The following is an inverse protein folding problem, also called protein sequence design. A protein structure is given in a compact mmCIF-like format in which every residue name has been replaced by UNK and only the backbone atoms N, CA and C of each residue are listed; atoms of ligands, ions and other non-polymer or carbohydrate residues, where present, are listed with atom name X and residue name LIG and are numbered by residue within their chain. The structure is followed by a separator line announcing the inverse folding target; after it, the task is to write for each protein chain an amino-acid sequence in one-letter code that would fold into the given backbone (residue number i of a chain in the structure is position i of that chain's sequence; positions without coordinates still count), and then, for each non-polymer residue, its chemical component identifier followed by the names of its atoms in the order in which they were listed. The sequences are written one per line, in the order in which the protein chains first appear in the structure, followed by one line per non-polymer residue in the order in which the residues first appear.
data_IF_005283489703
#
_entry.id   IF_005283489703
#
_cell.length_a   1.000
_cell.length_b   1.000
_cell.length_c   1.000
_cell.angle_alpha   90.00
_cell.angle_beta   90.00
_cell.angle_gamma   90.00
#
_symmetry.space_group_name_H-M   'P 1'
#
loop_
_entity.id
_entity.type
_entity.pdbx_description
1 polymer ?
#
# COMPACT_ATOMS: atom_id res chain seq x y z
N UNK A 1 23.75 -9.10 9.51
CA UNK A 1 23.83 -8.70 8.06
C UNK A 1 23.10 -7.25 7.67
N UNK A 2 21.81 -7.29 8.44
CA UNK A 2 20.86 -6.39 7.87
C UNK A 2 21.39 -4.76 8.60
N UNK A 3 21.40 -4.32 9.98
CA UNK A 3 22.12 -3.41 10.60
C UNK A 3 23.22 -2.78 9.77
N UNK A 4 24.03 -3.56 9.34
CA UNK A 4 24.75 -3.15 8.49
C UNK A 4 24.76 -2.85 6.75
N UNK A 5 23.84 -3.40 6.37
CA UNK A 5 22.95 -2.80 5.43
C UNK A 5 22.34 -1.40 5.55
N UNK A 6 21.86 -1.29 6.29
CA UNK A 6 21.33 0.08 6.93
C UNK A 6 22.20 0.81 7.43
N UNK A 7 22.94 0.76 8.03
CA UNK A 7 23.96 1.73 8.27
C UNK A 7 24.62 2.43 6.64
N UNK A 8 25.23 1.48 6.28
CA UNK A 8 25.69 1.58 5.06
C UNK A 8 24.96 2.12 3.78
N UNK A 9 23.79 1.93 3.91
CA UNK A 9 22.59 2.66 3.40
C UNK A 9 22.23 4.12 3.55
N UNK A 10 22.30 4.18 4.91
CA UNK A 10 22.51 5.54 5.57
C UNK A 10 23.63 6.23 5.75
N UNK A 11 25.23 6.00 5.34
CA UNK A 11 26.09 6.62 5.50
C UNK A 11 26.27 7.37 3.86
N UNK A 12 25.47 6.08 2.47
CA UNK A 12 25.19 6.91 1.33
C UNK A 12 24.78 8.11 1.12
N UNK A 13 23.82 8.58 1.78
CA UNK A 13 23.16 9.79 1.40
C UNK A 13 24.60 11.23 1.62
N UNK A 14 25.19 10.54 1.81
CA UNK A 14 26.49 11.75 2.12
C UNK A 14 27.02 11.98 0.75
N UNK A 15 26.53 11.05 0.00
CA UNK A 15 27.02 10.69 -1.81
C UNK A 15 26.82 11.82 -2.46
N UNK A 16 27.01 12.64 -3.55
CA UNK A 16 25.98 13.09 -4.56
C UNK A 16 25.16 12.09 -5.56
N UNK A 17 24.29 12.52 -5.83
CA UNK A 17 23.45 11.60 -6.99
C UNK A 17 23.69 10.73 -7.35
N UNK A 18 24.60 11.24 -8.33
CA UNK A 18 25.23 10.28 -9.47
C UNK A 18 25.83 8.88 -8.83
N UNK A 19 27.35 8.85 -7.90
CA UNK A 19 27.23 7.74 -7.46
C UNK A 19 26.26 6.94 -6.21
N UNK A 20 25.60 7.71 -5.60
CA UNK A 20 24.53 6.92 -5.01
C UNK A 20 23.81 6.53 -5.84
N UNK A 21 22.92 6.82 -6.85
CA UNK A 21 22.08 5.82 -7.82
C UNK A 21 22.68 4.79 -8.40
N UNK A 22 24.30 4.65 -8.79
CA UNK A 22 25.00 4.09 -8.99
C UNK A 22 24.79 2.78 -8.06
N UNK A 23 25.56 3.19 -7.10
CA UNK A 23 25.72 2.03 -5.52
C UNK A 23 24.17 1.44 -5.45
N UNK A 24 23.25 1.70 -5.49
CA UNK A 24 22.03 1.27 -5.40
C UNK A 24 21.56 0.26 -6.55
N UNK A 25 21.85 0.36 -7.62
CA UNK A 25 21.52 -0.35 -8.78
C UNK A 25 22.52 -1.20 -8.80
N UNK A 26 23.61 -1.34 -8.24
CA UNK A 26 24.76 -2.67 -8.05
C UNK A 26 23.93 -3.09 -6.43
N UNK A 27 23.73 -2.86 -5.53
CA UNK A 27 22.75 -3.46 -4.50
C UNK A 27 21.38 -3.95 -4.80
N UNK A 28 20.84 -3.26 -5.63
CA UNK A 28 20.18 -4.22 -6.56
C UNK A 28 20.36 -5.60 -7.39
N UNK A 29 21.44 -5.18 -7.85
CA UNK A 29 21.83 -6.63 -8.88
C UNK A 29 22.40 -7.35 -8.36
N UNK A 30 22.22 -7.23 -6.92
CA UNK A 30 23.06 -8.44 -5.73
C UNK A 30 22.36 -8.69 -4.93
N UNK A 31 20.67 -8.09 -5.32
CA UNK A 31 19.92 -9.43 -4.11
C UNK A 31 19.36 -8.07 -3.16
N UNK A 32 19.65 -7.02 -2.89
CA UNK A 32 19.15 -6.29 -1.78
C UNK A 32 17.82 -6.65 -1.90
N UNK A 33 16.60 -6.34 -2.21
CA UNK A 33 15.37 -5.98 -2.39
C UNK A 33 14.77 -7.69 -1.80
N UNK A 34 15.63 -8.99 -2.23
CA UNK A 34 15.37 -10.14 -1.77
C UNK A 34 15.75 -10.27 -0.19
N UNK A 35 16.83 -9.84 0.02
CA UNK A 35 17.05 -9.27 1.48
C UNK A 35 16.39 -8.95 1.91
N UNK A 36 15.69 -7.57 1.94
CA UNK A 36 14.79 -6.84 2.65
C UNK A 36 13.41 -8.02 2.60
N UNK A 37 12.83 -7.92 1.81
CA UNK A 37 11.70 -9.50 1.63
C UNK A 37 11.86 -10.42 2.82
N UNK A 38 13.17 -11.21 2.88
CA UNK A 38 13.19 -11.58 4.12
C UNK A 38 13.10 -10.95 5.20
N UNK A 39 13.67 -10.37 5.70
CA UNK A 39 13.77 -9.05 6.76
C UNK A 39 12.10 -9.07 7.41
N UNK A 40 11.38 -8.34 5.98
CA UNK A 40 10.15 -7.90 6.21
C UNK A 40 9.00 -8.86 6.88
N UNK A 41 9.34 -10.69 6.62
CA UNK A 41 9.00 -11.35 7.40
C UNK A 41 9.12 -11.59 8.68
N UNK A 42 10.37 -10.99 9.05
CA UNK A 42 10.96 -11.37 10.58
C UNK A 42 9.62 -11.33 11.55
N UNK A 43 10.07 -12.35 12.72
CA UNK A 43 9.04 -11.67 13.48
C UNK A 43 9.42 -10.95 14.73
N UNK A 44 10.72 -10.17 14.86
CA UNK A 44 11.47 -9.09 15.40
C UNK A 44 10.95 -8.11 14.78
N UNK A 45 9.88 -6.91 15.26
CA UNK A 45 9.91 -5.91 14.82
C UNK A 45 10.49 -4.82 14.38
N UNK A 46 11.76 -5.08 15.51
CA UNK A 46 12.79 -4.14 15.35
C UNK A 46 13.84 -4.35 13.72
N UNK A 47 13.80 -5.19 13.25
CA UNK A 47 14.44 -5.89 12.42
C UNK A 47 13.46 -5.49 11.21
N UNK A 48 12.33 -5.26 11.32
CA UNK A 48 11.09 -5.42 10.31
C UNK A 48 11.37 -3.67 10.01
N UNK A 49 11.35 -3.01 11.18
CA UNK A 49 11.46 -1.54 10.97
C UNK A 49 12.98 -1.31 10.43
N UNK A 50 13.84 -1.71 10.87
CA UNK A 50 15.61 -2.20 9.74
C UNK A 50 15.08 -2.26 8.74
N UNK A 51 14.78 -3.33 7.77
CA UNK A 51 14.37 -3.46 6.90
C UNK A 51 13.59 -2.17 6.16
N UNK A 52 12.56 -1.19 6.61
CA UNK A 52 11.67 -0.39 5.77
C UNK A 52 12.29 0.66 5.87
N UNK A 53 13.35 1.06 6.76
CA UNK A 53 14.15 2.07 7.10
C UNK A 53 15.14 2.00 6.15
N UNK A 54 15.78 0.36 5.79
CA UNK A 54 16.90 0.24 4.16
C UNK A 54 15.80 0.77 2.45
N UNK A 55 14.92 -0.08 2.85
CA UNK A 55 13.85 0.16 1.56
C UNK A 55 13.60 1.93 1.54
N UNK A 56 13.42 2.88 2.82
CA UNK A 56 13.09 4.07 1.97
C UNK A 56 14.11 4.71 1.79
N UNK A 57 15.60 4.46 2.54
CA UNK A 57 17.24 4.90 1.71
C UNK A 57 17.22 4.52 0.26
N UNK A 58 16.55 3.43 -0.20
CA UNK A 58 16.39 2.79 -1.35
C UNK A 58 16.04 3.69 -1.97
N UNK A 59 14.79 3.47 -1.86
CA UNK A 59 13.59 4.29 -2.58
C UNK A 59 13.65 5.98 -3.08
N UNK A 60 14.07 6.72 -2.04
CA UNK A 60 14.04 8.43 -1.90
C UNK A 60 14.97 8.34 -3.10
N UNK A 61 16.10 8.43 -3.63
CA UNK A 61 16.57 8.96 -4.45
C UNK A 61 16.44 8.57 -6.22
N UNK A 62 15.66 7.58 -6.27
CA UNK A 62 14.84 7.18 -7.17
C UNK A 62 14.09 5.56 -7.41
N UNK A 63 13.00 5.75 -6.93
CA UNK A 63 11.35 4.57 -6.70
C UNK A 63 11.63 3.88 -8.13
N UNK A 64 12.13 4.01 -9.18
CA UNK A 64 12.15 3.21 -10.12
C UNK A 64 13.03 1.70 -10.33
N UNK A 65 13.93 2.09 -9.15
CA UNK A 65 14.59 0.94 -8.27
C UNK A 65 13.80 -0.22 -8.15
N UNK A 66 12.46 0.09 -7.44
CA UNK A 66 12.11 -0.70 -6.59
C UNK A 66 10.86 -1.14 -7.64
N UNK A 67 10.24 -0.40 -8.37
CA UNK A 67 8.96 0.02 -9.45
C UNK A 67 9.74 -1.59 -10.14
N UNK A 68 10.86 -1.86 -10.95
CA UNK A 68 11.58 -2.62 -11.51
C UNK A 68 11.53 -4.01 -11.16
N UNK A 69 11.55 -4.43 -9.29
CA UNK A 69 11.98 -5.36 -8.94
C UNK A 69 10.30 -5.67 -8.63
N UNK A 70 9.60 -5.14 -7.83
CA UNK A 70 8.10 -5.33 -7.46
C UNK A 70 7.11 -6.07 -9.05
N UNK A 71 7.35 -5.56 -9.72
CA UNK A 71 6.93 -6.37 -11.19
C UNK A 71 6.90 -7.41 -11.93
N UNK A 72 8.68 -8.29 -10.98
CA UNK A 72 8.94 -9.29 -11.35
C UNK A 72 7.97 -10.56 -10.57
N UNK A 73 8.01 -11.71 -11.52
CA UNK A 73 6.79 -12.65 -10.62
C UNK A 73 7.09 -13.15 -9.24
N UNK A 74 8.66 -13.45 -9.29
CA UNK A 74 9.27 -14.56 -8.29
C UNK A 74 9.28 -13.20 -7.12
N UNK A 75 9.07 -12.21 -7.42
CA UNK A 75 8.93 -11.55 -6.11
C UNK A 75 7.62 -11.30 -5.26
N UNK A 76 7.94 -11.53 -3.86
CA UNK A 76 6.77 -11.50 -3.05
C UNK A 76 6.44 -10.04 -2.56
N UNK A 77 7.34 -9.14 -2.70
CA UNK A 77 7.50 -8.28 -1.89
C UNK A 77 6.00 -7.21 -1.88
N UNK A 78 5.47 -6.90 -2.92
CA UNK A 78 4.32 -6.11 -2.94
C UNK A 78 3.06 -6.71 -2.06
N UNK A 79 3.09 -8.37 -2.28
CA UNK A 79 2.22 -9.21 -1.24
C UNK A 79 2.81 -8.87 0.09
N UNK A 80 4.16 -8.37 0.47
CA UNK A 80 4.19 -8.46 1.53
C UNK A 80 4.08 -6.72 2.03
N UNK A 81 4.22 -6.27 1.55
CA UNK A 81 3.78 -4.74 1.78
C UNK A 81 2.31 -4.45 1.82
N UNK A 82 1.50 -5.16 0.99
CA UNK A 82 -0.12 -5.33 1.43
C UNK A 82 -0.49 -5.90 3.30
N UNK A 83 0.28 -6.98 2.92
CA UNK A 83 0.27 -7.70 4.07
C UNK A 83 0.56 -6.59 6.08
N UNK A 84 1.91 -6.60 5.34
CA UNK A 84 2.24 -5.34 6.15
C UNK A 84 0.99 -4.04 6.57
N UNK A 85 0.30 -3.76 5.34
CA UNK A 85 -0.31 -2.65 6.14
C UNK A 85 -1.52 -3.01 6.45
N UNK A 86 -1.98 -4.46 6.85
CA UNK A 86 -2.80 -4.44 7.79
C UNK A 86 -2.51 -5.06 9.13
N UNK A 87 -1.21 -4.98 9.16
CA UNK A 87 -0.44 -5.43 10.75
C UNK A 87 -0.06 -4.00 11.59
N UNK A 88 1.30 -4.22 12.01
CA UNK A 88 1.88 -2.96 12.88
C UNK A 88 2.41 -1.41 12.01
N UNK A 89 2.91 -1.79 10.63
CA UNK A 89 3.59 -0.99 10.13
C UNK A 89 2.80 -0.65 9.14
N UNK A 90 1.12 -0.32 8.55
CA UNK A 90 1.21 0.29 7.91
C UNK A 90 1.01 1.87 7.62
N UNK A 91 1.02 2.72 8.48
CA UNK A 91 1.86 3.94 7.84
C UNK A 91 2.88 4.11 7.00
N UNK A 92 4.53 2.76 7.14
CA UNK A 92 5.46 3.19 6.44
C UNK A 92 4.87 2.39 5.22
N UNK A 93 4.19 1.64 5.33
CA UNK A 93 3.68 0.67 3.89
C UNK A 93 3.01 1.37 3.20
N UNK A 94 1.96 1.90 3.64
CA UNK A 94 1.10 3.04 2.97
C UNK A 94 2.34 4.36 1.98
N UNK A 95 3.18 4.75 2.62
CA UNK A 95 4.01 5.81 2.45
C UNK A 95 4.70 5.08 1.39
N UNK A 96 5.17 3.73 1.40
CA UNK A 96 5.98 3.13 0.26
C UNK A 96 5.21 2.89 -1.16
N UNK A 97 3.79 2.63 -0.75
CA UNK A 97 2.48 2.35 -1.68
C UNK A 97 2.87 3.60 -2.84
N UNK A 98 2.19 4.91 -1.74
CA UNK A 98 2.30 6.11 -2.85
C UNK A 98 3.38 6.32 -3.23
N UNK A 99 4.83 6.30 -2.74
CA UNK A 99 6.22 6.53 -3.74
C UNK A 99 5.90 5.67 -4.83
N UNK A 100 5.78 4.19 -4.47
CA UNK A 100 6.05 3.79 -6.24
C UNK A 100 4.78 3.93 -7.04
N UNK A 101 3.41 3.92 -6.73
CA UNK A 101 2.52 4.35 -7.29
C UNK A 101 2.19 6.26 -7.93
N UNK A 102 3.32 6.99 -7.19
CA UNK A 102 2.75 8.42 -7.64
C UNK A 102 2.98 8.59 -9.19
N UNK A 103 1.96 9.17 -9.85
CA UNK A 103 2.17 9.54 -11.11
C UNK A 103 3.34 10.84 -11.55
N UNK A 104 3.72 11.69 -10.36
CA UNK A 104 4.35 12.78 -10.55
C UNK A 104 5.60 12.72 -10.90
N UNK A 105 6.15 11.38 -10.43
CA UNK A 105 7.50 10.23 -10.75
C UNK A 105 7.90 10.89 -12.22
N UNK A 106 8.96 11.57 -12.31
CA UNK A 106 9.47 11.67 -14.37
C UNK A 106 9.62 10.37 -14.84
N UNK A 107 9.54 9.25 -14.12
CA UNK A 107 9.71 7.93 -14.51
C UNK A 107 8.86 6.63 -14.19
N UNK A 108 8.73 5.81 -15.28
CA UNK A 108 7.90 4.38 -14.45
C UNK A 108 6.60 4.24 -15.15
N UNK A 109 5.99 5.02 -16.01
CA UNK A 109 4.66 5.25 -15.93
C UNK A 109 4.06 3.82 -16.15
N UNK A 110 4.66 2.76 -17.51
CA UNK A 110 4.45 1.27 -17.60
C UNK A 110 4.35 0.49 -16.63
N UNK A 111 5.64 0.71 -15.97
CA UNK A 111 5.77 -0.33 -14.27
C UNK A 111 4.79 0.19 -13.52
N UNK A 112 4.65 1.90 -13.38
CA UNK A 112 3.52 1.81 -12.15
C UNK A 112 2.28 1.18 -12.73
N UNK A 113 1.69 1.70 -13.77
CA UNK A 113 0.43 0.90 -14.65
C UNK A 113 0.75 -0.80 -13.99
N UNK A 114 1.79 -1.61 -14.51
CA UNK A 114 1.60 -2.89 -13.94
C UNK A 114 1.61 -2.71 -12.76
N UNK A 115 2.15 -2.44 -12.18
CA UNK A 115 2.30 -2.61 -9.98
C UNK A 115 0.40 -2.24 -10.26
N UNK A 116 -0.03 -1.44 -10.42
CA UNK A 116 -1.36 -1.03 -10.41
C UNK A 116 -2.40 -2.01 -10.52
N UNK A 117 -1.84 -2.75 -11.56
CA UNK A 117 -2.71 -4.16 -12.24
C UNK A 117 -2.97 -5.47 -10.99
N UNK A 118 -1.29 -5.61 -10.84
CA UNK A 118 -0.95 -6.71 -9.79
C UNK A 118 -1.73 -6.16 -8.68
N UNK A 119 -2.10 -5.28 -7.95
CA UNK A 119 -2.39 -4.55 -6.73
C UNK A 119 -3.78 -5.13 -7.15
N UNK A 120 -4.36 -4.41 -8.00
CA UNK A 120 -5.84 -4.72 -8.28
C UNK A 120 -6.21 -5.69 -8.53
N UNK A 121 -5.88 -6.95 -9.25
CA UNK A 121 -5.92 -8.55 -9.52
C UNK A 121 -6.16 -9.15 -8.23
N UNK A 122 -4.75 -9.02 -7.61
CA UNK A 122 -3.94 -10.26 -7.02
C UNK A 122 -4.72 -9.27 -5.30
N UNK A 123 -4.26 -8.33 -4.55
CA UNK A 123 -4.39 -7.82 -3.64
C UNK A 123 -5.48 -6.81 -2.81
N UNK A 124 -5.95 -6.29 -4.00
CA UNK A 124 -7.33 -5.78 -3.62
C UNK A 124 -8.59 -6.60 -2.82
N UNK A 125 -8.78 -7.90 -3.60
CA UNK A 125 -9.72 -8.58 -2.48
C UNK A 125 -9.08 -9.09 -1.18
N UNK A 126 -7.82 -9.45 -0.98
CA UNK A 126 -7.30 -9.36 0.18
C UNK A 126 -7.98 -8.30 1.49
N UNK A 127 -7.27 -6.85 0.41
CA UNK A 127 -8.17 -5.93 1.62
C UNK A 127 -9.41 -5.66 1.41
N UNK A 128 -10.05 -6.17 0.94
CA UNK A 128 -11.78 -5.93 1.03
C UNK A 128 -12.40 -7.12 2.00
N UNK A 129 -11.60 -8.36 1.85
CA UNK A 129 -11.97 -8.87 2.60
C UNK A 129 -11.94 -8.89 3.75
N UNK A 130 -11.10 -8.17 3.73
CA UNK A 130 -10.25 -7.72 5.39
C UNK A 130 -10.94 -6.51 6.19
N UNK A 131 -11.53 -5.50 5.45
CA UNK A 131 -12.37 -4.54 5.30
C UNK A 131 -13.84 -5.12 5.87
N UNK A 132 -14.14 -6.28 5.04
CA UNK A 132 -15.70 -6.88 5.64
C UNK A 132 -15.42 -7.29 7.03
N UNK A 133 -14.09 -8.05 6.87
CA UNK A 133 -14.34 -8.70 8.53
C UNK A 133 -13.60 -7.83 9.88
N UNK A 134 -13.23 -6.64 9.75
CA UNK A 134 -13.30 -5.56 10.53
C UNK A 134 -14.47 -5.07 10.68
N UNK A 135 -15.87 -5.05 9.85
CA UNK A 135 -17.34 -4.39 10.28
C UNK A 135 -17.94 -5.35 11.39
N UNK A 136 -18.66 -4.95 12.14
CA UNK A 136 -19.41 -5.77 13.14
C UNK A 136 -20.90 -6.19 12.05
N UNK A 137 -20.85 -7.38 12.41
CA UNK A 137 -22.18 -7.99 11.96
C UNK A 137 -23.26 -7.67 12.47
N UNK A 138 -24.39 -7.84 11.61
CA UNK A 138 -25.58 -7.09 12.21
C UNK A 138 -26.13 -6.33 13.46
N UNK A 139 -27.15 -5.54 13.84
CA UNK A 139 -27.33 -5.16 15.13
C UNK A 139 -28.19 -6.35 15.66
N UNK A 140 -28.11 -7.31 16.36
CA UNK A 140 -28.83 -8.58 16.72
C UNK A 140 -27.98 -9.77 16.90
N UNK A 141 -26.72 -9.96 16.68
CA UNK A 141 -25.78 -10.72 17.58
C UNK A 141 -24.63 -10.16 18.28
N UNK A 142 -25.62 -11.02 19.69
CA UNK A 142 -24.71 -10.89 20.93
C UNK A 142 -23.69 -12.18 21.34
N UNK A 143 -22.81 -12.40 20.00
CA UNK A 143 -21.78 -13.25 20.09
C UNK A 143 -20.55 -11.99 20.34
N UNK A 144 -20.20 -11.98 21.92
CA UNK A 144 -19.21 -11.13 21.88
C UNK A 144 -18.02 -12.39 22.14
N UNK A 145 -17.67 -12.91 20.74
CA UNK A 145 -16.60 -13.79 20.41
C UNK A 145 -15.38 -12.93 19.82
N UNK A 146 -14.58 -12.94 20.80
CA UNK A 146 -12.89 -12.51 20.21
C UNK A 146 -12.77 -12.26 18.64
N UNK A 147 -13.52 -11.87 17.81
CA UNK A 147 -12.69 -11.19 16.41
C UNK A 147 -11.91 -9.85 16.95
N UNK A 148 -10.57 -9.82 16.45
CA UNK A 148 -9.51 -9.64 17.19
C UNK A 148 -9.80 -7.79 16.78
N UNK A 149 -10.29 -6.52 17.87
CA UNK A 149 -10.97 -5.76 17.47
C UNK A 149 -9.51 -4.98 16.69
N UNK A 150 -10.27 -4.71 15.34
CA UNK A 150 -8.91 -4.68 13.99
C UNK A 150 -8.52 -3.06 14.61
N UNK A 151 -7.59 -2.53 14.71
CA UNK A 151 -7.28 -1.26 14.86
C UNK A 151 -7.79 -0.02 13.87
N UNK A 152 -8.39 0.70 14.19
CA UNK A 152 -8.66 1.94 13.56
C UNK A 152 -7.64 2.23 12.73
N UNK A 153 -6.25 2.27 13.27
CA UNK A 153 -5.56 3.27 12.40
C UNK A 153 -5.05 2.31 11.05
N UNK A 154 -5.26 1.06 11.34
CA UNK A 154 -5.01 -0.17 9.94
C UNK A 154 -6.46 0.38 8.83
N UNK A 155 -7.64 0.62 9.39
CA UNK A 155 -8.75 0.78 8.20
C UNK A 155 -8.60 2.18 7.78
N UNK A 156 -7.56 2.97 8.49
CA UNK A 156 -7.40 4.81 8.05
C UNK A 156 -6.78 4.29 7.04
N UNK A 157 -5.47 3.91 7.06
CA UNK A 157 -4.55 3.95 6.05
C UNK A 157 -4.82 3.21 4.74
N UNK A 158 -5.77 2.35 4.84
CA UNK A 158 -6.45 1.50 3.57
C UNK A 158 -7.41 2.31 2.42
N UNK A 159 -8.05 2.91 3.91
CA UNK A 159 -8.87 4.03 3.00
C UNK A 159 -8.28 4.85 2.17
N UNK A 160 -6.92 5.23 2.88
CA UNK A 160 -6.32 6.44 2.59
C UNK A 160 -5.64 5.90 1.32
N UNK A 161 -5.00 4.69 1.63
CA UNK A 161 -4.64 3.83 0.14
C UNK A 161 -5.44 4.26 -1.21
N UNK A 162 -6.77 3.49 -0.70
CA UNK A 162 -7.91 3.10 -1.65
C UNK A 162 -7.89 4.71 -2.87
N UNK A 163 -8.37 6.11 -1.78
CA UNK A 163 -7.92 7.12 -2.04
C UNK A 163 -7.13 7.62 -3.46
N UNK A 164 -5.45 7.24 -2.64
CA UNK A 164 -4.70 7.50 -3.52
C UNK A 164 -4.77 6.74 -4.83
N UNK A 165 -4.83 5.29 -4.67
CA UNK A 165 -5.34 4.54 -6.37
C UNK A 165 -6.33 5.37 -7.25
N UNK A 166 -7.10 5.77 -6.64
CA UNK A 166 -8.35 6.64 -7.10
C UNK A 166 -7.81 7.80 -7.90
N UNK A 167 -7.09 8.55 -7.29
CA UNK A 167 -6.76 9.72 -8.16
C UNK A 167 -5.61 9.58 -8.73
N UNK A 168 -4.37 8.14 -9.08
CA UNK A 168 -3.87 8.08 -9.67
C UNK A 168 -4.07 7.45 -11.16
N UNK A 169 -5.19 6.78 -10.99
CA UNK A 169 -5.59 6.30 -12.30
C UNK A 169 -7.34 6.06 -12.10
N UNK A 170 -7.35 7.71 -13.09
CA UNK A 170 -9.04 7.53 -13.56
C UNK A 170 -9.71 6.03 -13.98
N UNK A 171 -8.83 5.80 -14.66
CA UNK A 171 -9.19 4.19 -15.55
C UNK A 171 -10.11 3.34 -14.87
N UNK A 172 -9.67 3.16 -13.70
CA UNK A 172 -9.41 2.25 -13.04
C UNK A 172 -10.44 2.09 -11.88
N UNK A 173 -11.27 3.54 -11.79
CA UNK A 173 -11.95 3.74 -10.78
C UNK A 173 -13.35 3.07 -10.71
N UNK A 174 -13.42 2.77 -12.18
CA UNK A 174 -14.98 1.85 -12.27
C UNK A 174 -15.00 0.47 -11.75
N UNK A 175 -13.34 -0.22 -11.43
CA UNK A 175 -13.20 -1.73 -11.20
C UNK A 175 -13.20 -1.29 -9.44
N UNK A 176 -12.59 -0.17 -8.66
CA UNK A 176 -12.68 0.11 -7.51
C UNK A 176 -14.11 0.23 -6.88
N UNK A 177 -15.06 1.14 -7.73
CA UNK A 177 -16.60 1.22 -7.84
C UNK A 177 -17.04 -0.07 -7.21
N UNK A 178 -16.56 -1.22 -8.34
CA UNK A 178 -17.37 -2.67 -8.91
C UNK A 178 -17.32 -3.32 -6.97
N UNK A 179 -15.77 -3.31 -7.04
CA UNK A 179 -15.26 -4.21 -5.41
C UNK A 179 -15.19 -3.91 -4.31
N UNK A 180 -15.21 -2.40 -4.25
CA UNK A 180 -14.42 -1.69 -3.27
C UNK A 180 -15.50 -1.29 -2.34
N UNK A 181 -16.43 -0.63 -3.02
CA UNK A 181 -17.28 0.92 -2.53
C UNK A 181 -18.42 0.13 -1.62
N UNK A 182 -18.94 -0.82 -1.78
CA UNK A 182 -20.09 -1.11 -1.18
C UNK A 182 -19.69 -1.53 0.33
N UNK A 183 -18.51 -2.48 0.19
CA UNK A 183 -17.49 -2.93 1.69
C UNK A 183 -16.89 -1.64 1.98
N UNK A 184 -16.36 -0.76 1.27
CA UNK A 184 -15.85 0.80 1.88
C UNK A 184 -17.06 0.79 2.73
N UNK A 185 -18.24 0.91 2.20
CA UNK A 185 -19.63 1.75 2.99
C UNK A 185 -19.57 0.92 4.23
N UNK A 186 -19.50 -0.02 4.33
CA UNK A 186 -19.88 -0.57 5.70
C UNK A 186 -19.08 0.07 6.80
N UNK A 187 -17.55 0.84 6.91
CA UNK A 187 -17.08 1.35 7.54
C UNK A 187 -17.91 2.70 7.67
N UNK A 188 -19.04 2.87 7.57
CA UNK A 188 -19.79 4.06 8.30
C UNK A 188 -20.87 3.60 9.37
N UNK A 189 -20.74 2.54 9.40
CA UNK A 189 -21.36 1.51 10.61
C UNK A 189 -20.37 1.55 11.71
N UNK A 190 -19.29 1.68 11.86
CA UNK A 190 -18.57 1.77 12.58
C UNK A 190 -18.50 3.00 13.46
N UNK A 191 -18.27 2.68 15.12
CA UNK A 191 -18.52 3.95 16.09
C UNK A 191 -17.28 4.89 15.78
N UNK A 192 -16.28 4.89 15.55
CA UNK A 192 -15.26 5.39 15.33
C UNK A 192 -15.14 6.29 13.97
N UNK A 193 -15.99 8.15 14.81
CA UNK A 193 -15.70 8.79 13.74
C UNK A 193 -14.66 8.58 13.07
N UNK A 194 -13.36 8.67 12.42
CA UNK A 194 -12.06 9.18 12.09
C UNK A 194 -12.25 7.82 11.16
N UNK A 195 -12.72 6.95 11.34
CA UNK A 195 -13.17 5.58 10.45
C UNK A 195 -13.95 6.21 8.76
N UNK A 196 -15.25 6.62 10.20
CA UNK A 196 -16.31 7.04 9.12
C UNK A 196 -16.12 8.13 8.00
N UNK A 197 -15.29 9.37 8.61
CA UNK A 197 -14.83 10.15 7.44
C UNK A 197 -13.68 9.94 6.42
N UNK A 198 -12.86 8.24 6.97
CA UNK A 198 -11.88 8.22 6.02
C UNK A 198 -13.17 7.59 4.99
N UNK A 199 -13.96 6.67 4.97
CA UNK A 199 -14.87 6.05 4.13
C UNK A 199 -15.86 7.16 3.25
N UNK A 200 -16.06 8.25 4.13
CA UNK A 200 -16.93 9.06 3.13
C UNK A 200 -15.83 10.26 2.36
N UNK A 201 -15.21 10.25 2.81
CA UNK A 201 -14.01 10.84 2.28
C UNK A 201 -13.67 9.84 0.47
N UNK A 202 -13.32 8.54 0.85
CA UNK A 202 -13.03 7.84 -0.26
C UNK A 202 -13.92 7.51 -1.25
N UNK A 203 -15.56 7.74 -1.10
CA UNK A 203 -16.23 7.86 -1.43
C UNK A 203 -16.75 9.24 -2.34
N UNK A 204 -16.52 10.19 -1.78
CA UNK A 204 -15.85 11.82 -2.24
C UNK A 204 -15.02 11.97 -3.51
N UNK A 205 -14.21 11.18 -3.43
CA UNK A 205 -12.64 10.93 -4.06
C UNK A 205 -13.55 10.05 -5.58
N UNK A 206 -13.84 9.04 -5.04
CA UNK A 206 -14.85 8.09 -6.18
C UNK A 206 -15.49 9.18 -7.13
N UNK A 207 -16.46 10.27 -6.51
CA UNK A 207 -17.64 10.60 -7.56
C UNK A 207 -16.32 11.82 -7.92
N UNK A 208 -15.58 12.57 -7.58
CA UNK A 208 -15.05 13.57 -7.93
C UNK A 208 -13.98 13.22 -9.21
N UNK A 209 -13.62 11.52 -9.56
CA UNK A 209 -13.34 11.69 -10.46
C UNK A 209 -14.31 11.46 -11.72
N UNK A 210 -14.60 12.30 -12.29
CA UNK A 210 -15.81 12.54 -13.37
C UNK A 210 -15.38 11.65 -14.29
N UNK A 211 -15.83 10.68 -15.07
CA UNK A 211 -16.27 9.87 -16.02
C UNK A 211 -17.23 9.54 -16.13
N UNK A 212 -18.35 9.02 -17.85
CA UNK A 212 -19.70 8.93 -17.58
C UNK A 212 -20.07 7.79 -17.08
N UNK A 213 -19.28 7.35 -16.87
CA UNK A 213 -19.53 5.56 -16.19
C UNK A 213 -20.42 5.88 -14.75
N UNK A 214 -19.41 6.62 -14.09
CA UNK A 214 -19.35 6.77 -12.66
C UNK A 214 -20.82 7.06 -12.16
N UNK A 215 -21.42 8.04 -13.12
CA UNK A 215 -22.61 8.58 -12.92
C UNK A 215 -24.34 7.36 -13.33
N UNK A 216 -23.38 6.31 -14.19
CA UNK A 216 -24.41 5.51 -14.30
C UNK A 216 -24.82 4.27 -13.37
N UNK A 217 -23.32 4.26 -12.66
CA UNK A 217 -23.32 3.34 -11.29
C UNK A 217 -24.13 3.59 -10.26
N UNK A 218 -23.84 5.02 -9.63
CA UNK A 218 -24.42 6.05 -8.65
C UNK A 218 -25.78 6.17 -8.95
N UNK A 219 -26.93 6.52 -10.03
CA UNK A 219 -27.63 6.55 -9.96
C UNK A 219 -28.76 5.34 -10.21
N UNK A 220 -28.15 4.08 -10.14
CA UNK A 220 -29.29 3.21 -9.79
C UNK A 220 -29.20 1.93 -8.41
#
# INVERSE_FOLDING_TARGET
LVYFLHEFCSLSKSLQLAPQLRLFRELMNKGIFDIIAEVLQSPDKKLVATGIDTLFFLLTPDPSLLRSYVVRPETSLLSLLVKGMMEDFGDQFLEVFQIILDSNALSGGAQRANIMDIFCEKHLPELVDFITASCPERPGDISEGASGRVDSKTLLNICELLCFCVQQDSSRTIFLIKNVAEKVLLLTQRKEKPVVAAAIRFFRTLLSVRDDNVDSYVVK
#
